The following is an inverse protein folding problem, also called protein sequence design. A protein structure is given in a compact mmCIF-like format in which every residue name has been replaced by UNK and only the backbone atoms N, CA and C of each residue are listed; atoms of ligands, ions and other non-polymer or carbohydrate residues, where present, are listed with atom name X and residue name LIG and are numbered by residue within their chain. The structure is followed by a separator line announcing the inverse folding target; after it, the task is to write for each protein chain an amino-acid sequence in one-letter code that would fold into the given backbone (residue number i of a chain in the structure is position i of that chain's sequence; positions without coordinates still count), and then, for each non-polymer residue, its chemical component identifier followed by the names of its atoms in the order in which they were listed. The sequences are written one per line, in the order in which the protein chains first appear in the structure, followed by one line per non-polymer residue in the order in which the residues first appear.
data_IF_545541408252
#
_entry.id   IF_545541408252
#
_cell.length_a   1.000
_cell.length_b   1.000
_cell.length_c   1.000
_cell.angle_alpha   90.00
_cell.angle_beta   90.00
_cell.angle_gamma   90.00
#
_symmetry.space_group_name_H-M   'P 1'
#
loop_
_entity.id
_entity.type
_entity.pdbx_description
1 polymer ?
#
# COMPACT_ATOMS: atom_id res chain seq x y z
N UNK A 1 76.79 -56.49 39.78
CA UNK A 1 75.87 -55.74 39.33
C UNK A 1 76.65 -54.25 38.50
N UNK A 2 76.15 -54.89 37.16
CA UNK A 2 76.20 -53.84 36.05
C UNK A 2 75.55 -53.05 35.90
N UNK A 3 75.83 -51.65 35.85
CA UNK A 3 74.90 -50.50 35.39
C UNK A 3 74.71 -50.59 33.66
N UNK A 4 73.70 -49.95 33.22
CA UNK A 4 73.32 -49.83 31.48
C UNK A 4 73.71 -48.25 31.18
N UNK A 5 74.07 -48.26 29.92
CA UNK A 5 74.85 -47.03 29.34
C UNK A 5 73.47 -46.20 29.15
N UNK A 6 73.89 -44.64 29.14
CA UNK A 6 73.30 -43.92 28.78
C UNK A 6 73.08 -43.52 26.99
N UNK A 7 71.96 -42.98 26.87
CA UNK A 7 71.44 -42.77 25.57
C UNK A 7 71.09 -41.31 25.25
N UNK A 8 72.25 -41.24 24.75
CA UNK A 8 72.08 -39.80 23.91
C UNK A 8 71.01 -38.99 23.39
N UNK A 9 70.85 -37.77 23.51
CA UNK A 9 69.15 -37.32 22.81
C UNK A 9 69.36 -37.18 21.51
N UNK A 10 68.38 -37.37 20.82
CA UNK A 10 67.64 -36.86 19.25
C UNK A 10 67.90 -35.54 18.93
N UNK A 11 68.63 -34.80 18.16
CA UNK A 11 68.43 -33.74 17.68
C UNK A 11 66.61 -32.95 17.64
N UNK A 12 66.87 -31.76 17.93
CA UNK A 12 65.50 -30.63 17.93
C UNK A 12 64.74 -30.68 16.42
N UNK A 13 63.59 -31.43 15.98
CA UNK A 13 63.24 -30.88 14.93
C UNK A 13 62.62 -29.53 14.66
N UNK A 14 62.76 -28.80 14.10
CA UNK A 14 62.35 -27.00 13.77
C UNK A 14 61.02 -27.63 13.21
N UNK A 15 60.24 -27.13 14.16
CA UNK A 15 58.41 -26.85 14.30
C UNK A 15 58.57 -25.61 13.36
N UNK A 16 58.11 -25.53 12.17
CA UNK A 16 57.83 -24.74 11.38
C UNK A 16 56.10 -24.46 11.64
N UNK A 17 56.23 -22.98 12.54
CA UNK A 17 54.79 -22.49 12.99
C UNK A 17 53.72 -22.40 11.71
N UNK A 18 52.44 -23.03 11.84
CA UNK A 18 51.52 -22.82 10.72
C UNK A 18 51.17 -21.68 11.34
N UNK A 19 51.33 -20.66 12.26
CA UNK A 19 50.78 -19.45 11.96
C UNK A 19 50.82 -18.21 10.90
N UNK A 20 51.90 -18.51 10.48
CA UNK A 20 52.64 -17.83 9.26
C UNK A 20 51.60 -17.72 7.96
N UNK A 21 51.26 -19.07 7.34
CA UNK A 21 50.14 -19.10 6.50
C UNK A 21 48.88 -18.68 6.72
N UNK A 22 48.35 -19.17 7.57
CA UNK A 22 47.12 -18.80 8.02
C UNK A 22 46.70 -16.96 8.21
N UNK A 23 47.88 -16.24 8.46
CA UNK A 23 47.65 -14.88 8.49
C UNK A 23 47.98 -14.30 6.85
N UNK A 24 48.80 -14.91 6.34
CA UNK A 24 48.82 -14.42 4.47
C UNK A 24 47.37 -14.87 3.84
N UNK A 25 46.82 -16.43 4.44
CA UNK A 25 46.03 -16.52 3.46
C UNK A 25 44.77 -15.20 3.81
N UNK A 26 44.44 -15.46 5.03
CA UNK A 26 43.56 -14.25 5.51
C UNK A 26 43.98 -13.17 4.91
N UNK A 27 44.88 -12.68 4.99
CA UNK A 27 45.47 -11.14 4.65
C UNK A 27 44.90 -10.83 2.79
N UNK A 28 45.05 -12.25 2.57
CA UNK A 28 44.88 -12.22 0.98
C UNK A 28 43.46 -12.60 0.20
N UNK A 29 42.61 -12.76 0.78
CA UNK A 29 41.35 -13.43 0.88
C UNK A 29 40.50 -11.68 1.40
N UNK A 30 40.71 -11.40 2.81
CA UNK A 30 40.34 -10.05 3.00
C UNK A 30 40.91 -8.86 1.84
N UNK A 31 41.93 -8.73 1.34
CA UNK A 31 42.28 -7.96 0.34
C UNK A 31 41.86 -8.08 -1.05
N UNK A 32 41.37 -9.28 -1.54
CA UNK A 32 40.76 -10.04 -2.91
C UNK A 32 38.74 -9.45 -2.21
N UNK A 33 38.32 -9.49 -1.20
CA UNK A 33 37.17 -9.41 -0.87
C UNK A 33 37.16 -7.38 -1.03
N UNK A 34 38.08 -6.87 -0.30
CA UNK A 34 38.10 -5.43 -0.23
C UNK A 34 38.41 -4.56 -1.49
N UNK A 35 39.00 -5.46 -2.08
CA UNK A 35 39.51 -4.96 -3.96
C UNK A 35 37.88 -4.97 -4.60
N UNK A 36 37.17 -6.32 -4.68
CA UNK A 36 36.12 -6.64 -5.31
C UNK A 36 35.06 -5.05 -4.65
N UNK A 37 34.61 -4.75 -3.51
CA UNK A 37 33.95 -4.28 -3.17
C UNK A 37 34.41 -2.75 -3.76
N UNK A 38 35.54 -2.30 -3.62
CA UNK A 38 36.11 -0.88 -4.32
C UNK A 38 35.73 -1.29 -5.86
N UNK A 39 35.71 -1.98 -5.95
CA UNK A 39 35.53 -2.42 -8.10
C UNK A 39 34.03 -2.47 -8.14
N UNK A 40 32.99 -2.19 -7.17
CA UNK A 40 32.13 -2.24 -7.48
C UNK A 40 31.64 -1.00 -7.38
N UNK A 41 32.22 0.10 -6.43
CA UNK A 41 31.97 0.91 -6.16
C UNK A 41 32.64 2.28 -7.50
N UNK A 42 33.56 1.27 -7.91
CA UNK A 42 34.14 2.28 -9.47
C UNK A 42 33.05 2.40 -10.74
N UNK A 43 32.16 1.37 -10.49
CA UNK A 43 31.15 1.73 -11.76
C UNK A 43 30.14 2.45 -11.41
N UNK A 44 30.20 3.55 -12.54
CA UNK A 44 28.91 4.52 -12.41
C UNK A 44 27.49 3.89 -12.44
N UNK A 45 26.78 4.35 -11.10
CA UNK A 45 25.60 3.97 -11.46
C UNK A 45 24.77 3.72 -12.61
N UNK A 46 24.80 4.60 -13.30
CA UNK A 46 23.83 4.66 -14.63
C UNK A 46 24.30 3.73 -15.54
N UNK A 47 25.51 2.94 -15.87
CA UNK A 47 26.00 1.41 -16.34
C UNK A 47 26.06 0.33 -15.25
N UNK A 48 25.08 0.54 -14.02
CA UNK A 48 25.00 -0.55 -13.67
C UNK A 48 23.44 -0.88 -14.49
N UNK A 49 23.11 -2.38 -14.54
CA UNK A 49 22.32 -2.74 -14.73
C UNK A 49 21.68 -4.18 -14.28
N UNK A 50 20.20 -4.34 -13.74
CA UNK A 50 19.89 -5.60 -12.72
C UNK A 50 20.30 -7.12 -13.77
N UNK A 51 20.19 -7.61 -12.76
CA UNK A 51 20.21 -8.97 -13.32
C UNK A 51 18.78 -9.20 -14.14
N UNK A 52 18.15 -9.86 -14.59
CA UNK A 52 17.06 -10.14 -15.64
C UNK A 52 16.76 -11.67 -16.12
N UNK A 53 16.02 -12.62 -16.23
CA UNK A 53 15.41 -13.32 -16.36
C UNK A 53 15.48 -13.03 -18.33
N UNK A 54 15.63 -13.76 -19.06
CA UNK A 54 14.88 -13.55 -20.74
C UNK A 54 13.19 -13.72 -20.22
N UNK A 55 12.93 -12.83 -21.53
CA UNK A 55 11.31 -12.71 -21.56
C UNK A 55 10.81 -13.80 -22.51
N UNK A 56 9.23 -14.59 -22.07
CA UNK A 56 8.82 -15.48 -22.56
C UNK A 56 8.22 -14.56 -23.53
N UNK A 57 8.42 -15.06 -25.07
CA UNK A 57 7.91 -14.47 -26.26
C UNK A 57 6.23 -14.58 -26.48
N UNK A 58 5.94 -15.85 -25.26
CA UNK A 58 4.05 -15.05 -26.05
C UNK A 58 3.49 -14.94 -24.97
N UNK A 59 1.99 -14.19 -25.49
CA UNK A 59 1.33 -13.61 -24.75
C UNK A 59 0.27 -14.63 -23.72
N UNK A 60 -0.17 -14.03 -23.03
CA UNK A 60 -1.31 -14.43 -21.74
C UNK A 60 -1.98 -15.13 -22.34
N UNK A 61 -3.14 -15.78 -22.21
CA UNK A 61 -3.72 -16.34 -22.66
C UNK A 61 -5.26 -15.78 -22.40
N UNK A 62 -6.05 -15.34 -22.86
CA UNK A 62 -7.18 -14.08 -22.42
C UNK A 62 -8.42 -15.03 -21.87
N UNK A 63 -9.11 -15.73 -20.73
CA UNK A 63 -10.01 -16.33 -20.21
C UNK A 63 -10.81 -15.05 -19.43
N UNK A 64 -12.02 -15.45 -19.54
CA UNK A 64 -12.47 -14.92 -18.82
C UNK A 64 -12.58 -14.57 -16.99
N UNK A 65 -12.29 -15.84 -16.60
CA UNK A 65 -11.50 -16.72 -14.84
C UNK A 65 -10.42 -15.70 -14.99
N UNK A 66 -9.20 -15.28 -16.11
CA UNK A 66 -7.64 -14.17 -15.42
C UNK A 66 -8.58 -12.84 -15.94
N UNK A 67 -9.82 -12.58 -16.11
CA UNK A 67 -10.09 -11.04 -16.59
C UNK A 67 -10.84 -11.00 -15.22
N UNK A 68 -11.69 -11.92 -14.77
CA UNK A 68 -12.30 -11.77 -12.96
C UNK A 68 -11.01 -11.76 -11.83
N UNK A 69 -10.36 -12.83 -11.75
CA UNK A 69 -9.66 -12.60 -10.56
C UNK A 69 -8.27 -11.55 -11.15
N UNK A 70 -7.95 -10.85 -12.94
CA UNK A 70 -7.13 -9.91 -12.40
C UNK A 70 -7.89 -8.53 -12.26
N UNK A 71 -8.72 -8.36 -12.28
CA UNK A 71 -9.71 -6.87 -11.53
C UNK A 71 -9.22 -7.03 -10.72
N UNK A 72 -10.07 -8.29 -9.67
CA UNK A 72 -9.68 -8.61 -8.40
C UNK A 72 -8.74 -7.78 -7.71
N UNK A 73 -7.12 -8.74 -8.28
CA UNK A 73 -6.28 -8.48 -7.88
C UNK A 73 -5.53 -6.96 -8.12
N UNK A 74 -5.53 -6.35 -8.89
CA UNK A 74 -5.07 -5.36 -9.62
C UNK A 74 -5.93 -4.01 -8.86
N UNK A 75 -6.98 -3.99 -8.68
CA UNK A 75 -7.81 -3.25 -7.77
C UNK A 75 -8.17 -2.92 -6.72
N UNK A 76 -8.06 -4.54 -6.23
CA UNK A 76 -7.83 -4.46 -4.78
C UNK A 76 -6.93 -4.83 -3.91
N UNK A 77 -6.05 -6.07 -3.98
CA UNK A 77 -4.84 -6.24 -2.96
C UNK A 77 -3.59 -5.83 -3.76
N UNK A 78 -3.45 -6.06 -4.75
CA UNK A 78 -2.50 -5.14 -5.61
C UNK A 78 -2.00 -4.22 -5.93
N UNK A 79 -3.07 -3.16 -5.50
CA UNK A 79 -3.25 -1.39 -5.75
C UNK A 79 -3.29 -0.89 -6.52
N UNK A 80 -2.84 -1.62 -7.98
CA UNK A 80 -2.03 -1.22 -9.39
C UNK A 80 -2.62 0.17 -9.08
N UNK A 81 -3.88 0.68 -9.50
CA UNK A 81 -4.82 1.55 -9.60
C UNK A 81 -4.07 2.89 -8.92
N UNK A 82 -4.00 2.90 -7.55
CA UNK A 82 -3.72 3.65 -6.33
C UNK A 82 -2.71 4.59 -7.20
N UNK A 83 -1.17 3.78 -7.23
CA UNK A 83 -0.08 4.46 -7.82
C UNK A 83 -0.42 4.84 -9.32
N UNK A 84 -0.59 3.53 -10.08
CA UNK A 84 -0.84 3.94 -11.71
C UNK A 84 -2.24 4.68 -12.12
N UNK A 85 -2.88 5.61 -11.21
CA UNK A 85 -3.97 6.94 -11.95
C UNK A 85 -3.53 8.05 -11.00
N UNK A 86 -3.92 9.02 -11.50
CA UNK A 86 -3.88 10.35 -10.94
C UNK A 86 -5.09 10.44 -9.99
N UNK A 87 -5.21 10.39 -8.79
CA UNK A 87 -6.25 10.42 -7.49
C UNK A 87 -6.66 11.68 -7.59
N UNK A 88 -7.81 11.77 -7.65
CA UNK A 88 -8.96 13.41 -6.93
C UNK A 88 -8.88 13.26 -5.44
N UNK A 89 -7.72 13.49 -4.95
CA UNK A 89 -8.23 14.19 -3.26
C UNK A 89 -9.09 14.64 -2.55
N UNK A 90 -9.62 15.51 -3.87
CA UNK A 90 -11.13 16.36 -3.34
C UNK A 90 -11.92 15.15 -2.80
N UNK A 91 -12.14 13.95 -3.19
CA UNK A 91 -13.09 12.99 -2.99
C UNK A 91 -12.71 12.00 -2.03
N UNK A 92 -13.87 11.76 -1.58
CA UNK A 92 -13.37 10.76 -0.02
C UNK A 92 -13.01 9.32 -0.74
N UNK A 93 -11.42 8.79 0.09
CA UNK A 93 -11.06 8.10 -0.81
C UNK A 93 -9.99 8.42 -1.71
N UNK A 94 -10.13 9.21 -2.50
CA UNK A 94 -9.52 10.03 -3.60
C UNK A 94 -9.08 8.63 -4.41
N UNK A 95 -10.63 8.16 -5.23
CA UNK A 95 -10.39 7.81 -6.47
C UNK A 95 -9.65 7.64 -7.06
N UNK A 96 -9.70 7.20 -8.14
CA UNK A 96 -9.05 7.45 -9.99
C UNK A 96 -9.68 9.04 -10.02
N UNK A 97 -8.86 9.82 -10.97
CA UNK A 97 -9.64 10.54 -11.49
C UNK A 97 -10.71 10.47 -12.93
N UNK A 98 -11.66 10.38 -13.13
CA UNK A 98 -12.52 10.28 -14.45
C UNK A 98 -11.68 9.92 -15.41
N UNK A 99 -12.13 8.79 -16.47
CA UNK A 99 -10.88 8.73 -16.98
C UNK A 99 -9.07 8.73 -17.66
N UNK A 100 -8.66 8.71 -16.13
CA UNK A 100 -7.64 8.49 -15.94
C UNK A 100 -6.88 6.85 -15.09
N UNK A 101 -8.11 6.19 -15.26
CA UNK A 101 -7.62 4.76 -14.61
C UNK A 101 -6.46 4.05 -15.49
N UNK A 102 -5.25 4.19 -14.78
CA UNK A 102 -3.88 3.28 -15.31
C UNK A 102 -3.10 4.25 -16.26
N UNK A 103 -3.40 5.54 -16.07
CA UNK A 103 -3.02 6.40 -17.04
C UNK A 103 -1.41 6.64 -16.27
N UNK A 104 -1.30 6.09 -15.42
CA UNK A 104 -0.40 6.92 -14.40
C UNK A 104 0.04 8.19 -13.91
N UNK A 105 0.91 8.43 -12.82
CA UNK A 105 1.29 10.20 -12.29
C UNK A 105 2.37 10.03 -12.33
N UNK A 106 3.15 11.49 -11.75
CA UNK A 106 3.93 12.03 -11.12
C UNK A 106 4.00 11.46 -9.79
N UNK A 107 4.45 10.84 -9.07
CA UNK A 107 4.41 10.64 -7.25
C UNK A 107 5.33 11.45 -6.40
N UNK A 108 5.82 11.82 -7.00
CA UNK A 108 6.71 13.01 -6.52
C UNK A 108 8.09 13.49 -7.55
N UNK A 109 8.62 14.77 -7.42
CA UNK A 109 9.36 15.88 -8.15
C UNK A 109 10.19 16.61 -7.35
N UNK A 110 11.40 16.36 -7.15
CA UNK A 110 11.92 17.20 -6.47
C UNK A 110 13.29 17.63 -6.76
N UNK A 111 14.76 18.18 -6.18
CA UNK A 111 15.96 18.40 -6.73
C UNK A 111 16.50 16.72 -6.10
N UNK A 112 16.29 16.05 -5.23
CA UNK A 112 17.12 15.19 -5.27
C UNK A 112 16.54 13.75 -6.03
N UNK A 113 15.34 13.36 -6.58
CA UNK A 113 14.86 12.65 -7.28
C UNK A 113 12.93 13.01 -7.90
N UNK A 114 12.87 11.97 -9.10
CA UNK A 114 11.48 12.13 -9.46
C UNK A 114 11.06 10.31 -9.48
N UNK A 115 9.82 10.35 -8.85
CA UNK A 115 9.48 8.83 -8.64
C UNK A 115 7.91 9.28 -9.45
N UNK A 116 7.82 8.33 -10.46
CA UNK A 116 7.04 7.97 -11.40
C UNK A 116 6.01 6.88 -12.01
N UNK A 117 5.02 6.80 -11.43
CA UNK A 117 4.15 5.38 -11.80
C UNK A 117 3.75 5.90 -13.01
N UNK A 118 4.30 4.69 -13.83
CA UNK A 118 4.08 5.09 -15.47
C UNK A 118 2.89 4.69 -15.93
N UNK A 119 1.91 5.28 -17.30
CA UNK A 119 0.99 4.75 -17.64
C UNK A 119 1.12 3.34 -18.15
N UNK A 120 0.12 2.36 -17.46
CA UNK A 120 0.04 1.00 -17.35
C UNK A 120 -1.11 0.81 -18.70
N UNK A 121 -1.73 1.52 -19.19
CA UNK A 121 -2.74 1.34 -19.67
C UNK A 121 -2.59 0.92 -21.25
N UNK A 122 -3.36 -0.24 -22.30
CA UNK A 122 -2.41 -0.54 -23.38
C UNK A 122 -2.22 0.48 -24.74
N UNK A 123 -2.03 2.27 -24.24
CA UNK A 123 -1.51 2.89 -24.86
C UNK A 123 -0.47 2.15 -25.67
N UNK A 124 -0.72 2.89 -26.89
CA UNK A 124 0.77 2.47 -27.68
C UNK A 124 2.05 3.44 -27.79
N UNK A 125 1.60 4.45 -27.66
CA UNK A 125 2.67 5.92 -27.83
C UNK A 125 3.36 5.95 -26.05
N UNK A 126 2.53 6.08 -24.90
CA UNK A 126 2.87 6.28 -24.11
C UNK A 126 2.47 6.01 -22.73
N UNK A 127 2.26 3.91 -22.90
CA UNK A 127 1.40 3.38 -22.28
C UNK A 127 2.50 1.96 -22.38
N UNK A 128 1.66 0.91 -21.55
CA UNK A 128 2.45 0.01 -21.90
C UNK A 128 1.63 -1.25 -23.17
N UNK A 129 0.96 -0.82 -24.48
CA UNK A 129 0.15 -1.01 -25.61
C UNK A 129 1.06 -1.79 -26.23
N UNK A 130 2.48 -1.48 -26.37
CA UNK A 130 3.48 -2.26 -26.90
C UNK A 130 4.81 -3.24 -26.08
N UNK A 131 4.81 -3.56 -24.96
CA UNK A 131 5.63 -4.57 -24.37
C UNK A 131 4.48 -5.68 -24.57
N UNK A 132 5.85 -6.52 -24.25
CA UNK A 132 5.36 -7.84 -24.40
C UNK A 132 4.56 -8.32 -22.80
N UNK A 133 3.80 -9.38 -22.87
CA UNK A 133 3.04 -9.38 -21.59
C UNK A 133 3.84 -9.76 -20.16
N UNK A 134 4.78 -10.99 -20.56
CA UNK A 134 5.93 -11.13 -19.80
C UNK A 134 7.02 -10.13 -19.33
N UNK A 135 7.38 -9.22 -20.03
CA UNK A 135 7.82 -7.66 -19.51
C UNK A 135 6.93 -6.68 -18.61
N UNK A 136 5.64 -6.94 -18.69
CA UNK A 136 4.71 -6.86 -17.63
C UNK A 136 5.07 -7.27 -16.22
N UNK A 137 4.47 -8.87 -16.53
CA UNK A 137 5.17 -9.88 -15.38
C UNK A 137 6.77 -9.43 -14.30
N UNK A 138 7.40 -9.29 -15.70
CA UNK A 138 8.94 -9.01 -15.31
C UNK A 138 8.87 -8.01 -14.16
N UNK A 139 8.34 -6.64 -14.64
CA UNK A 139 8.27 -5.65 -13.89
C UNK A 139 7.62 -5.43 -12.66
N UNK A 140 6.39 -6.35 -12.37
CA UNK A 140 5.42 -6.55 -11.70
C UNK A 140 6.24 -7.34 -10.17
N UNK A 141 6.97 -8.58 -10.35
CA UNK A 141 7.77 -9.05 -9.70
C UNK A 141 9.45 -9.12 -9.98
N UNK A 142 10.06 -8.71 -10.44
CA UNK A 142 11.38 -8.93 -10.30
C UNK A 142 11.89 -7.50 -10.12
N UNK A 143 11.12 -6.25 -10.96
CA UNK A 143 11.52 -5.19 -10.63
C UNK A 143 12.07 -4.28 -12.19
N UNK A 144 12.47 -5.31 -13.02
CA UNK A 144 12.59 -4.80 -14.35
C UNK A 144 11.71 -4.64 -15.26
N UNK A 145 11.91 -3.01 -15.69
CA UNK A 145 11.82 -2.58 -17.01
C UNK A 145 11.11 -3.65 -18.20
N UNK A 146 10.27 -2.77 -19.15
CA UNK A 146 10.35 -3.24 -20.74
C UNK A 146 12.02 -3.53 -21.01
N UNK A 147 12.50 -2.28 -21.23
CA UNK A 147 13.50 -1.22 -21.46
C UNK A 147 14.86 -2.25 -20.77
N UNK A 148 14.78 -3.04 -19.55
CA UNK A 148 15.74 -3.70 -18.73
C UNK A 148 16.24 -2.66 -17.57
N UNK A 149 15.75 -1.44 -17.54
CA UNK A 149 16.11 -1.03 -16.31
C UNK A 149 15.39 -1.33 -15.18
N UNK A 150 16.24 -1.13 -13.89
CA UNK A 150 15.37 -0.94 -12.15
C UNK A 150 15.02 -0.68 -12.36
N UNK A 151 13.39 -0.82 -11.51
CA UNK A 151 12.51 0.07 -11.50
C UNK A 151 12.48 0.82 -9.99
N UNK A 152 11.78 1.98 -9.89
CA UNK A 152 12.16 2.63 -7.95
C UNK A 152 11.55 1.33 -7.02
N UNK A 153 12.25 1.10 -6.47
CA UNK A 153 11.37 0.32 -4.89
C UNK A 153 9.71 0.52 -4.43
N UNK A 154 9.45 1.67 -4.77
CA UNK A 154 7.95 1.90 -4.14
C UNK A 154 7.25 1.06 -5.38
N UNK A 155 7.70 0.46 -6.25
CA UNK A 155 6.72 -0.53 -7.22
C UNK A 155 6.26 -1.81 -6.44
N UNK A 156 7.10 -1.72 -5.07
CA UNK A 156 7.15 -2.88 -4.22
C UNK A 156 7.30 -4.89 -4.78
N UNK A 157 8.02 -4.22 -6.03
CA UNK A 157 8.10 -5.53 -6.98
C UNK A 157 9.03 -6.83 -5.70
N UNK A 158 9.24 -6.21 -4.44
CA UNK A 158 9.71 -7.40 -3.45
C UNK A 158 8.87 -8.15 -2.73
N UNK A 159 8.05 -7.24 -2.40
CA UNK A 159 6.03 -7.97 -1.90
C UNK A 159 5.76 -8.77 -3.13
N UNK A 160 5.86 -8.33 -4.32
CA UNK A 160 5.00 -9.05 -5.78
C UNK A 160 5.35 -10.40 -6.28
N UNK A 161 6.81 -10.40 -5.99
CA UNK A 161 7.33 -10.79 -6.37
C UNK A 161 6.76 -12.63 -5.48
N UNK A 162 5.95 -12.56 -4.77
CA UNK A 162 5.30 -13.65 -4.03
C UNK A 162 3.83 -13.70 -4.95
N UNK A 163 3.09 -12.75 -6.16
CA UNK A 163 2.07 -13.43 -6.53
C UNK A 163 2.29 -14.51 -7.19
N UNK A 164 1.58 -15.72 -7.27
CA UNK A 164 1.82 -16.86 -8.21
C UNK A 164 1.30 -16.66 -9.73
N UNK A 165 2.51 -17.42 -10.19
CA UNK A 165 2.21 -17.17 -11.78
C UNK A 165 0.93 -16.99 -12.72
N UNK A 166 -0.42 -17.26 -11.97
CA UNK A 166 -1.34 -17.47 -12.63
C UNK A 166 -2.21 -16.31 -12.05
N UNK A 167 -1.29 -15.50 -10.76
CA UNK A 167 -2.54 -14.36 -10.38
C UNK A 167 -1.72 -12.99 -11.16
N UNK A 168 -0.49 -13.31 -11.65
CA UNK A 168 0.55 -12.02 -12.11
C UNK A 168 -0.35 -12.31 -13.89
N UNK A 169 -0.39 -13.36 -14.34
CA UNK A 169 -1.11 -13.80 -15.70
C UNK A 169 -2.21 -13.25 -15.66
N UNK A 170 -2.95 -13.33 -14.72
CA UNK A 170 -4.35 -12.48 -14.28
C UNK A 170 -4.50 -11.29 -14.34
N UNK A 171 -3.63 -10.30 -13.95
CA UNK A 171 -3.30 -8.77 -13.62
C UNK A 171 -2.65 -8.00 -14.79
N UNK A 172 -1.92 -9.40 -15.45
CA UNK A 172 -1.55 -8.79 -16.39
C UNK A 172 -2.80 -8.34 -18.18
N UNK A 173 -3.37 -9.60 -17.96
CA UNK A 173 -4.46 -10.18 -19.09
C UNK A 173 -5.67 -8.82 -17.73
N UNK A 174 -5.83 -8.64 -17.60
CA UNK A 174 -6.66 -7.25 -17.01
C UNK A 174 -6.15 -6.07 -17.42
N UNK A 175 -4.50 -5.65 -17.10
CA UNK A 175 -4.60 -4.54 -17.05
C UNK A 175 -4.73 -4.19 -19.12
N UNK A 176 -4.53 -5.33 -20.36
CA UNK A 176 -4.89 -4.73 -21.51
C UNK A 176 -5.99 -4.84 -21.72
N UNK A 177 -7.18 -4.97 -20.63
CA UNK A 177 -8.40 -4.57 -21.06
C UNK A 177 -8.68 -3.04 -20.58
N UNK A 178 -8.31 -2.31 -19.77
CA UNK A 178 -8.45 -0.68 -19.68
C UNK A 178 -8.39 -0.51 -21.06
N UNK A 179 -8.71 0.75 -20.75
CA UNK A 179 -8.90 2.14 -22.05
C UNK A 179 -7.44 2.28 -22.09
N UNK A 180 -7.58 3.00 -23.69
CA UNK A 180 -6.08 3.27 -23.57
C UNK A 180 -6.38 4.50 -23.33
N UNK A 181 -5.62 4.97 -22.61
CA UNK A 181 -4.91 6.80 -22.43
C UNK A 181 -3.69 7.25 -22.60
N UNK A 182 -4.00 8.00 -23.67
CA UNK A 182 -2.45 8.65 -23.97
C UNK A 182 -1.90 9.60 -23.25
N UNK A 183 -1.27 9.00 -22.09
CA UNK A 183 -0.41 10.28 -20.80
C UNK A 183 1.34 10.23 -21.52
N UNK A 184 1.92 11.33 -21.87
CA UNK A 184 3.25 11.45 -21.90
C UNK A 184 3.41 12.09 -20.41
N UNK A 185 4.41 11.03 -19.78
CA UNK A 185 4.99 10.94 -18.46
C UNK A 185 6.74 11.38 -18.30
N UNK A 186 7.31 12.01 -17.88
CA UNK A 186 8.60 11.64 -17.71
C UNK A 186 9.39 10.75 -17.13
N UNK A 187 10.28 10.46 -17.13
CA UNK A 187 11.39 9.18 -16.85
C UNK A 187 11.34 9.78 -15.18
N UNK A 188 11.10 8.16 -14.31
CA UNK A 188 11.88 8.14 -13.41
C UNK A 188 13.07 8.38 -13.39
N UNK A 189 13.52 9.24 -12.22
CA UNK A 189 14.93 9.87 -11.75
C UNK A 189 15.47 9.39 -10.20
N UNK A 190 16.03 8.35 -10.35
CA UNK A 190 16.70 7.93 -8.65
C UNK A 190 17.99 8.44 -8.80
N UNK A 191 19.00 8.95 -7.78
CA UNK A 191 20.25 9.40 -7.24
C UNK A 191 21.11 7.80 -7.50
N UNK A 192 22.30 7.94 -7.34
CA UNK A 192 23.19 6.62 -7.71
C UNK A 192 23.10 5.77 -6.59
N UNK A 193 22.71 6.52 -5.33
CA UNK A 193 22.31 5.57 -3.92
C UNK A 193 21.19 4.48 -4.21
N UNK A 194 19.96 5.39 -4.28
CA UNK A 194 18.70 4.70 -4.56
C UNK A 194 19.12 3.78 -5.74
N UNK A 195 19.73 4.20 -7.00
CA UNK A 195 19.55 3.29 -8.07
C UNK A 195 20.62 2.29 -7.57
N UNK A 196 21.71 1.91 -6.83
CA UNK A 196 22.53 1.16 -6.21
C UNK A 196 21.34 -0.19 -5.68
N UNK A 197 20.85 0.73 -4.32
CA UNK A 197 19.80 -0.31 -3.66
C UNK A 197 19.06 -1.27 -4.14
N UNK A 198 18.49 -0.34 -5.25
CA UNK A 198 17.18 -1.19 -6.37
C UNK A 198 17.95 -2.00 -6.86
N UNK A 199 18.51 -2.09 -7.65
CA UNK A 199 19.53 -3.07 -8.01
C UNK A 199 20.15 -4.12 -7.32
N UNK A 200 20.67 -3.89 -6.81
CA UNK A 200 20.70 -4.73 -5.41
C UNK A 200 19.43 -5.82 -4.81
N UNK A 201 18.81 -4.86 -4.86
CA UNK A 201 17.45 -5.75 -4.78
C UNK A 201 16.57 -7.03 -5.43
N UNK A 202 17.21 -6.76 -7.00
CA UNK A 202 16.91 -6.95 -8.03
C UNK A 202 16.95 -8.47 -8.40
N UNK A 203 16.24 -9.62 -7.86
CA UNK A 203 16.76 -11.09 -8.08
C UNK A 203 15.80 -11.50 -9.16
N UNK A 204 16.34 -11.75 -10.03
CA UNK A 204 15.14 -13.21 -11.48
C UNK A 204 14.67 -14.20 -10.72
N UNK A 205 13.40 -14.33 -11.10
CA UNK A 205 12.52 -15.54 -10.06
C UNK A 205 13.34 -16.85 -11.53
N UNK A 206 13.67 -17.70 -10.39
CA UNK A 206 14.54 -18.70 -10.93
C UNK A 206 13.47 -19.96 -11.27
N UNK A 207 12.46 -19.85 -10.18
CA UNK A 207 11.26 -20.88 -10.28
C UNK A 207 10.12 -20.22 -10.43
N UNK A 208 9.18 -21.49 -10.95
CA UNK A 208 7.79 -21.03 -10.87
C UNK A 208 7.44 -21.09 -9.42
N UNK A 209 6.60 -19.28 -9.22
CA UNK A 209 5.42 -19.11 -8.11
C UNK A 209 4.31 -19.83 -8.27
N UNK A 210 4.29 -21.49 -7.61
CA UNK A 210 2.60 -22.25 -7.15
C UNK A 210 1.57 -20.77 -6.60
N UNK A 211 0.28 -21.43 -7.16
CA UNK A 211 -0.64 -21.19 -6.36
C UNK A 211 -1.05 -21.74 -5.47
N UNK A 212 -0.88 -20.70 -3.43
CA UNK A 212 -1.23 -21.78 -3.05
C UNK A 212 -2.37 -21.94 -2.36
N UNK A 213 -2.19 -22.87 -1.15
CA UNK A 213 -3.77 -23.43 -0.84
C UNK A 213 -4.79 -22.72 -0.29
N UNK A 214 -5.71 -21.67 -1.27
CA UNK A 214 -6.76 -20.76 -0.93
C UNK A 214 -7.70 -21.40 -0.16
N UNK A 215 -7.82 -22.11 -0.20
CA UNK A 215 -9.33 -23.37 0.79
C UNK A 215 -8.95 -23.02 2.23
N UNK A 216 -7.39 -22.84 2.57
CA UNK A 216 -7.10 -22.72 3.72
C UNK A 216 -7.38 -21.30 3.98
N UNK A 217 -7.65 -20.60 5.05
CA UNK A 217 -8.27 -19.31 5.46
C UNK A 217 -6.99 -18.70 5.83
N UNK A 218 -6.18 -18.96 6.81
CA UNK A 218 -4.86 -19.21 6.90
C UNK A 218 -3.70 -18.98 6.44
N UNK A 219 -3.67 -19.78 5.27
CA UNK A 219 -2.77 -19.75 4.09
C UNK A 219 -3.01 -18.59 3.10
N UNK A 220 -4.27 -18.53 3.09
CA UNK A 220 -5.44 -17.47 1.80
C UNK A 220 -4.82 -16.34 2.51
N UNK A 221 -4.47 -16.15 3.75
CA UNK A 221 -4.42 -14.84 4.74
C UNK A 221 -3.20 -13.90 4.24
N UNK A 222 -2.57 -15.12 4.68
CA UNK A 222 -0.96 -15.08 4.97
C UNK A 222 -0.69 -14.62 3.28
N UNK A 223 -1.24 -15.41 2.31
CA UNK A 223 -0.83 -15.23 0.74
C UNK A 223 -1.12 -13.30 0.79
N UNK A 224 -2.13 -13.26 0.97
CA UNK A 224 -3.19 -12.06 0.66
C UNK A 224 -2.08 -10.61 1.92
N UNK A 225 -1.67 -11.09 2.89
CA UNK A 225 -0.88 -9.90 3.40
C UNK A 225 0.39 -9.78 3.04
N UNK A 226 1.16 -11.05 2.27
CA UNK A 226 2.52 -10.93 1.77
C UNK A 226 2.45 -10.11 0.68
N UNK A 227 1.02 -10.56 -0.28
CA UNK A 227 1.13 -9.82 -2.05
C UNK A 227 1.12 -8.16 -1.66
N UNK A 228 -0.39 -8.22 -0.88
CA UNK A 228 -0.62 -6.37 -0.38
C UNK A 228 0.45 -5.50 0.29
N UNK A 229 1.89 -5.90 0.35
CA UNK A 229 2.51 -5.03 0.98
C UNK A 229 2.17 -4.17 2.55
N UNK A 230 1.37 -5.26 3.09
CA UNK A 230 0.80 -4.64 4.39
C UNK A 230 2.48 -4.60 5.49
N UNK A 231 3.26 -5.38 4.88
CA UNK A 231 4.97 -4.90 6.40
C UNK A 231 5.45 -3.63 5.33
N UNK A 232 5.25 -3.59 4.31
CA UNK A 232 5.96 -1.83 4.07
C UNK A 232 5.59 -0.70 4.39
N UNK A 233 4.38 -1.13 4.84
CA UNK A 233 3.57 0.04 5.55
C UNK A 233 3.81 0.16 6.85
N UNK A 234 3.57 -1.24 6.81
CA UNK A 234 3.32 -1.16 8.80
C UNK A 234 4.41 -1.86 9.22
N UNK A 235 5.46 -1.39 9.35
CA UNK A 235 6.92 -1.57 9.86
C UNK A 235 7.90 -1.03 10.23
N UNK A 236 8.42 -0.51 10.92
CA UNK A 236 9.53 0.74 10.98
C UNK A 236 10.59 0.45 10.24
N UNK A 237 11.08 0.50 8.75
CA UNK A 237 12.10 0.04 8.65
C UNK A 237 13.26 0.61 8.86
N UNK A 238 12.90 2.20 8.78
CA UNK A 238 14.15 2.96 8.88
C UNK A 238 13.99 3.66 10.19
N UNK A 239 13.73 2.91 11.22
CA UNK A 239 13.68 3.19 12.53
C UNK A 239 15.35 2.86 13.11
N UNK A 240 15.78 3.59 14.42
CA UNK A 240 16.84 3.05 14.41
C UNK A 240 17.16 1.42 15.26
N UNK A 241 16.03 1.07 15.94
CA UNK A 241 15.46 -0.12 16.45
C UNK A 241 14.18 -0.40 15.67
N UNK A 242 14.07 -1.33 14.98
CA UNK A 242 12.96 -2.20 14.67
C UNK A 242 12.20 -3.05 15.35
N UNK A 243 10.88 -2.35 15.84
CA UNK A 243 10.09 -3.14 17.02
C UNK A 243 9.84 -4.77 16.56
N UNK A 244 9.40 -4.45 15.50
CA UNK A 244 8.70 -6.06 14.41
C UNK A 244 8.42 -5.86 13.28
N UNK A 245 8.10 -6.82 12.65
CA UNK A 245 7.20 -6.82 11.27
C UNK A 245 6.13 -6.60 11.90
N UNK A 246 5.36 -5.76 10.83
CA UNK A 246 3.56 -5.02 11.07
C UNK A 246 3.75 -4.52 12.54
N UNK A 247 4.82 -4.26 13.31
CA UNK A 247 4.41 -3.12 14.72
C UNK A 247 4.33 -1.91 14.50
N UNK A 248 4.16 -1.07 13.18
CA UNK A 248 3.34 0.57 12.81
C UNK A 248 4.82 1.11 12.69
N UNK A 249 4.72 2.28 12.67
CA UNK A 249 5.83 3.37 12.99
C UNK A 249 6.73 3.79 11.22
N UNK A 250 6.45 3.14 10.36
CA UNK A 250 6.95 3.51 9.13
C UNK A 250 6.08 4.86 8.80
N UNK A 251 6.71 6.17 8.52
CA UNK A 251 6.15 7.36 8.16
C UNK A 251 5.85 7.43 6.41
N UNK A 252 5.25 7.28 6.27
CA UNK A 252 4.39 7.06 4.57
C UNK A 252 3.79 9.11 4.29
N UNK A 253 4.31 9.22 3.29
CA UNK A 253 4.43 10.88 2.62
C UNK A 253 3.52 10.32 1.44
N UNK A 254 2.61 11.86 1.02
CA UNK A 254 2.16 11.83 -0.17
C UNK A 254 1.74 13.17 -0.29
N UNK A 255 2.78 13.97 -0.95
CA UNK A 255 2.67 15.30 -1.11
C UNK A 255 2.68 15.68 0.46
N UNK A 256 1.66 16.68 1.14
CA UNK A 256 1.91 17.35 2.20
C UNK A 256 0.98 16.52 2.83
N UNK A 257 0.65 15.47 2.78
CA UNK A 257 0.12 14.64 3.33
C UNK A 257 1.29 13.60 4.38
N UNK A 258 1.17 12.99 5.46
CA UNK A 258 1.96 12.10 6.43
C UNK A 258 1.26 11.06 7.23
N UNK A 259 1.37 9.94 6.84
CA UNK A 259 1.05 9.05 8.78
C UNK A 259 1.83 8.05 8.66
N UNK A 260 2.05 8.11 10.22
CA UNK A 260 2.91 6.69 10.80
C UNK A 260 1.89 5.54 10.45
N UNK A 261 2.66 4.23 9.52
CA UNK A 261 2.09 2.74 9.50
C UNK A 261 1.14 2.43 11.15
N UNK A 262 0.36 2.18 11.45
CA UNK A 262 -0.21 1.72 12.93
C UNK A 262 0.88 0.21 13.05
N UNK A 263 0.48 -0.32 14.17
CA UNK A 263 0.56 -1.32 14.51
C UNK A 263 -0.57 -2.14 14.11
N UNK A 264 -0.55 -3.47 14.03
CA UNK A 264 -1.45 -4.38 12.86
C UNK A 264 -0.96 -5.91 13.82
N UNK A 265 -0.12 -5.93 14.58
CA UNK A 265 -0.03 -7.24 15.06
C UNK A 265 -1.38 -7.56 16.06
N UNK A 266 -1.37 -8.52 16.81
CA UNK A 266 -2.26 -8.63 17.81
C UNK A 266 -2.74 -7.52 18.74
N UNK A 267 -3.73 -7.57 19.60
CA UNK A 267 -3.78 -6.70 20.72
C UNK A 267 -2.52 -6.93 22.01
N UNK A 268 -2.20 -5.61 23.25
CA UNK A 268 -3.29 -4.79 22.94
C UNK A 268 -3.00 -3.71 22.50
N UNK A 269 -1.33 -3.68 21.85
CA UNK A 269 -1.52 -1.94 21.31
C UNK A 269 -1.47 -2.13 19.90
N UNK A 270 -2.11 -3.25 18.96
CA UNK A 270 -2.50 -3.68 17.57
C UNK A 270 -3.71 -3.76 17.34
N UNK A 271 -4.07 -4.55 16.46
CA UNK A 271 -5.35 -4.85 16.39
C UNK A 271 -6.23 -5.54 17.60
N UNK A 272 -7.07 -4.70 18.14
CA UNK A 272 -7.42 -5.08 19.35
C UNK A 272 -9.17 -5.42 19.29
N UNK A 273 -9.79 -5.46 17.52
CA UNK A 273 -11.07 -5.75 16.95
C UNK A 273 -10.70 -6.72 16.52
N UNK A 274 -12.18 -7.36 16.57
CA UNK A 274 -12.44 -8.92 16.05
C UNK A 274 -12.49 -8.88 14.73
N UNK A 275 -12.66 -9.89 13.22
CA UNK A 275 -12.95 -9.72 12.38
C UNK A 275 -14.02 -9.26 11.69
N UNK A 276 -15.16 -9.05 12.38
CA UNK A 276 -16.07 -8.13 11.71
C UNK A 276 -15.88 -6.63 12.14
N UNK A 277 -14.94 -6.42 13.06
CA UNK A 277 -14.70 -4.98 13.42
C UNK A 277 -14.07 -4.18 12.32
N UNK A 278 -12.88 -5.61 11.48
CA UNK A 278 -11.96 -5.47 10.63
C UNK A 278 -12.49 -4.81 9.87
N UNK A 279 -13.42 -5.74 9.22
CA UNK A 279 -14.26 -5.38 7.66
C UNK A 279 -14.68 -4.14 7.78
N UNK A 280 -15.16 -4.13 8.76
CA UNK A 280 -16.18 -2.70 8.89
C UNK A 280 -14.81 -1.77 8.79
N UNK A 281 -13.68 -1.48 9.60
CA UNK A 281 -12.60 -0.58 9.47
C UNK A 281 -12.46 -0.32 8.37
N UNK A 282 -12.22 -1.75 7.11
CA UNK A 282 -11.64 -1.75 5.48
C UNK A 282 -12.39 -0.67 5.26
N UNK A 283 -13.63 -1.38 5.34
CA UNK A 283 -14.67 -0.75 4.62
C UNK A 283 -15.13 0.70 3.86
N UNK A 284 -15.11 1.35 5.26
CA UNK A 284 -15.34 2.39 5.70
C UNK A 284 -14.19 3.61 5.89
N UNK A 285 -13.26 2.78 6.30
CA UNK A 285 -11.84 3.40 6.67
C UNK A 285 -12.01 4.39 7.78
N UNK A 286 -13.17 4.13 8.60
CA UNK A 286 -13.61 4.94 10.04
C UNK A 286 -12.88 3.67 11.11
N UNK A 287 -12.37 4.18 11.67
CA UNK A 287 -11.56 3.84 12.95
C UNK A 287 -10.78 5.30 14.02
N UNK A 288 -11.71 5.47 14.45
CA UNK A 288 -11.06 7.10 15.14
C UNK A 288 -9.91 8.00 14.21
N UNK A 289 -8.95 8.12 14.06
CA UNK A 289 -8.38 9.39 13.22
C UNK A 289 -7.35 8.65 12.46
N UNK A 290 -7.54 7.52 11.71
CA UNK A 290 -7.30 6.99 10.44
C UNK A 290 -6.75 7.54 9.38
N UNK A 291 -5.34 7.64 8.93
CA UNK A 291 -5.17 8.52 7.71
C UNK A 291 -5.84 7.63 6.42
N UNK A 292 -6.42 9.10 5.30
CA UNK A 292 -6.95 9.06 4.17
C UNK A 292 -5.11 8.00 3.13
N UNK A 293 -4.07 7.56 3.74
CA UNK A 293 -3.01 7.51 2.84
C UNK A 293 -3.13 6.06 2.86
N UNK A 294 -4.04 5.13 3.64
CA UNK A 294 -4.22 3.76 3.97
C UNK A 294 -5.24 3.73 2.43
N UNK A 295 -4.88 2.78 1.41
CA UNK A 295 -5.62 2.39 0.12
C UNK A 295 -7.06 1.91 0.57
N UNK A 296 -8.19 2.47 1.51
CA UNK A 296 -8.84 2.10 1.60
C UNK A 296 -10.23 1.45 0.52
N UNK A 297 -9.83 2.42 -0.85
CA UNK A 297 -10.80 2.36 -1.50
C UNK A 297 -10.42 0.96 -2.54
N UNK A 298 -8.71 0.91 -2.14
CA UNK A 298 -8.79 -0.89 -2.99
C UNK A 298 -9.09 -1.72 -1.78
N UNK A 299 -8.66 -1.57 -0.86
CA UNK A 299 -9.03 -2.68 0.20
C UNK A 299 -10.69 -2.88 0.14
N UNK A 300 -11.61 -1.92 -0.03
CA UNK A 300 -12.85 -2.24 0.26
C UNK A 300 -13.45 -3.01 -0.63
N UNK A 301 -12.83 -3.34 -1.97
CA UNK A 301 -13.33 -4.02 -2.95
C UNK A 301 -13.04 -5.86 -2.71
N UNK A 302 -12.10 -6.15 -1.70
CA UNK A 302 -12.07 -7.25 -1.19
C UNK A 302 -13.09 -8.24 -0.78
N UNK A 303 -13.13 -9.74 -1.12
CA UNK A 303 -14.64 -10.15 -0.51
C UNK A 303 -14.41 -10.68 1.15
N UNK A 304 -15.34 -10.56 1.93
CA UNK A 304 -15.36 -10.77 3.45
C UNK A 304 -14.92 -12.28 3.59
N UNK A 305 -14.76 -13.07 2.61
CA UNK A 305 -14.11 -14.36 3.29
C UNK A 305 -12.14 -13.71 3.14
N UNK A 306 -12.04 -13.16 2.06
CA UNK A 306 -10.39 -12.29 2.15
C UNK A 306 -9.94 -11.30 3.54
N UNK A 307 -11.11 -10.17 3.98
CA UNK A 307 -10.65 -9.82 4.44
C UNK A 307 -10.60 -10.65 6.13
N UNK A 308 -11.44 -11.53 5.92
CA UNK A 308 -11.00 -12.55 7.30
C UNK A 308 -10.00 -13.39 7.27
N UNK A 309 -9.72 -14.02 6.15
CA UNK A 309 -8.58 -14.93 5.86
C UNK A 309 -7.08 -13.62 6.38
N UNK A 310 -7.09 -12.49 5.88
CA UNK A 310 -6.15 -11.30 5.98
C UNK A 310 -6.38 -11.13 7.49
N UNK A 311 -7.34 -10.88 8.28
CA UNK A 311 -7.50 -10.57 9.74
C UNK A 311 -6.98 -11.39 10.56
N UNK A 312 -7.49 -13.26 10.24
CA UNK A 312 -6.52 -14.42 10.72
C UNK A 312 -5.42 -14.47 10.92
N UNK A 313 -4.70 -14.04 9.51
CA UNK A 313 -3.27 -14.22 9.46
C UNK A 313 -2.59 -12.90 10.49
N UNK A 314 -2.94 -11.99 10.75
CA UNK A 314 -2.64 -11.08 11.33
C UNK A 314 -3.03 -11.33 12.92
N UNK A 315 -3.77 -12.02 13.17
CA UNK A 315 -3.84 -12.37 14.74
C UNK A 315 -3.22 -13.63 14.74
N UNK A 316 -2.51 -14.01 13.91
CA UNK A 316 -1.33 -15.29 13.97
C UNK A 316 0.48 -14.78 14.19
N UNK A 317 0.19 -13.70 14.19
CA UNK A 317 1.74 -12.80 14.74
C UNK A 317 1.83 -12.38 16.14
N UNK A 318 3.35 -12.65 16.61
CA UNK A 318 3.68 -12.47 17.35
C UNK A 318 3.25 -10.76 17.69
N UNK A 319 2.27 -10.82 18.99
CA UNK A 319 1.98 -9.35 19.45
C UNK A 319 3.29 -8.48 20.21
N UNK A 320 3.17 -6.72 19.47
CA UNK A 320 4.33 -5.94 19.75
C UNK A 320 4.03 -5.54 20.66
N UNK A 321 4.57 -4.57 21.73
CA UNK A 321 3.71 -3.60 22.41
C UNK A 321 4.59 -2.25 21.80
N UNK A 322 4.28 -1.83 20.63
CA UNK A 322 4.42 -0.80 20.29
C UNK A 322 3.23 0.13 19.91
N UNK A 323 2.93 1.58 20.68
CA UNK A 323 1.86 2.23 20.29
C UNK A 323 2.22 3.50 19.25
N UNK A 324 1.15 3.24 18.21
CA UNK A 324 1.20 4.35 17.12
C UNK A 324 -0.12 5.18 17.41
N UNK A 325 -0.04 6.20 16.92
CA UNK A 325 -1.28 7.17 16.99
C UNK A 325 -0.77 8.33 17.16
N UNK A 326 -1.93 8.28 15.30
CA UNK A 326 -0.74 9.74 14.37
C UNK A 326 -1.69 11.27 14.75
N UNK A 327 -2.78 11.13 15.72
CA UNK A 327 -2.93 12.48 16.42
C UNK A 327 -2.40 13.18 17.29
N UNK A 328 -1.88 12.15 18.10
CA UNK A 328 -0.63 12.39 19.05
C UNK A 328 0.47 13.61 18.85
N UNK A 329 0.92 14.76 19.99
CA UNK A 329 2.02 15.23 19.12
C UNK A 329 3.31 14.74 19.21
N UNK A 330 4.06 14.83 18.47
CA UNK A 330 5.52 14.17 17.86
C UNK A 330 6.10 13.82 19.41
N UNK A 331 6.18 12.50 19.66
CA UNK A 331 6.69 11.89 20.86
C UNK A 331 7.92 11.10 20.60
N UNK A 332 9.13 11.21 21.49
CA UNK A 332 10.53 10.34 21.54
C UNK A 332 9.76 8.84 21.69
N UNK A 333 9.74 7.67 20.82
CA UNK A 333 9.08 6.38 21.31
C UNK A 333 10.34 5.80 21.69
N UNK A 334 10.24 4.91 23.16
CA UNK A 334 11.18 4.55 23.44
C UNK A 334 11.57 2.95 23.22
N UNK A 335 10.26 2.25 22.25
CA UNK A 335 10.35 1.24 21.84
C UNK A 335 11.32 1.22 20.68
N UNK A 336 11.02 1.82 19.58
CA UNK A 336 11.74 2.06 17.98
C UNK A 336 13.11 3.47 18.15
N UNK A 337 12.97 3.76 19.39
CA UNK A 337 14.02 5.37 19.12
C UNK A 337 13.69 6.19 17.85
N UNK A 338 12.65 6.08 17.71
CA UNK A 338 11.61 7.31 16.89
C UNK A 338 10.98 8.30 17.36
N UNK A 339 10.99 9.60 16.92
CA UNK A 339 9.92 10.29 16.93
C UNK A 339 8.64 9.75 16.29
N UNK A 340 7.25 9.93 16.99
CA UNK A 340 6.20 9.29 16.18
C UNK A 340 5.03 9.87 16.97
N UNK A 341 3.58 10.13 15.87
CA UNK A 341 2.94 11.46 16.27
C UNK A 341 2.82 12.30 15.28
N UNK A 342 1.84 12.82 14.77
CA UNK A 342 1.56 14.09 13.78
C UNK A 342 1.09 14.94 14.24
N UNK A 343 0.47 15.29 15.82
CA UNK A 343 -0.60 16.35 16.23
C UNK A 343 -1.64 16.28 15.03
N UNK A 344 -2.05 17.79 14.85
CA UNK A 344 -3.27 17.94 14.17
C UNK A 344 -3.42 17.62 12.89
N UNK A 345 -1.99 17.51 12.17
CA UNK A 345 -1.76 16.76 10.80
C UNK A 345 -2.85 16.43 9.90
N UNK A 346 -3.05 14.95 10.98
CA UNK A 346 -4.49 14.04 10.67
C UNK A 346 -5.83 14.40 11.52
N UNK A 347 -5.72 15.57 12.27
CA UNK A 347 -6.93 15.94 12.33
C UNK A 347 -7.89 16.13 10.90
N UNK A 348 -8.92 15.81 10.94
CA UNK A 348 -10.07 15.96 9.77
C UNK A 348 -10.26 17.39 10.35
N UNK A 349 -10.10 18.89 9.57
CA UNK A 349 -10.53 20.01 10.05
C UNK A 349 -11.91 19.85 10.29
N UNK A 350 -12.58 19.93 11.58
CA UNK A 350 -14.19 19.64 12.07
C UNK A 350 -14.59 21.28 11.23
N UNK A 351 -15.64 20.56 10.50
CA UNK A 351 -15.67 21.05 9.06
C UNK A 351 -16.45 22.62 9.84
N UNK A 352 -16.25 23.57 9.51
CA UNK A 352 -16.34 25.39 9.57
C UNK A 352 -18.05 25.16 9.73
N UNK A 353 -19.24 25.22 10.71
CA UNK A 353 -20.56 25.11 10.32
C UNK A 353 -20.64 26.30 9.81
N UNK A 354 -21.42 26.50 8.78
CA UNK A 354 -22.36 27.62 8.16
C UNK A 354 -23.63 28.24 8.79
N UNK A 355 -24.05 29.31 9.20
CA UNK A 355 -25.51 29.89 9.09
C UNK A 355 -26.53 29.35 8.63
N UNK A 356 -27.17 28.75 8.16
CA UNK A 356 -28.36 28.17 7.60
C UNK A 356 -29.51 28.61 8.09
N UNK A 357 -30.12 28.98 6.97
CA UNK A 357 -31.80 29.43 7.20
C UNK A 357 -32.80 28.44 7.91
N UNK A 358 -33.12 28.43 8.99
CA UNK A 358 -34.47 27.38 9.73
C UNK A 358 -35.05 26.63 8.23
N UNK A 359 -35.77 27.51 7.34
CA UNK A 359 -36.52 27.09 6.46
C UNK A 359 -35.92 25.80 5.49
N UNK A 360 -34.86 26.38 4.77
CA UNK A 360 -33.76 25.67 4.58
C UNK A 360 -33.33 23.92 5.26
N UNK A 361 -33.12 24.16 6.38
CA UNK A 361 -33.07 23.07 7.30
C UNK A 361 -34.27 22.14 7.27
N UNK A 362 -35.15 22.90 7.25
CA UNK A 362 -36.60 22.07 7.86
C UNK A 362 -37.26 21.59 5.98
N UNK A 363 -36.87 22.41 5.07
CA UNK A 363 -37.01 21.37 3.75
C UNK A 363 -36.34 20.20 3.42
N UNK A 364 -35.06 19.98 4.28
CA UNK A 364 -34.19 18.89 3.78
C UNK A 364 -35.03 17.67 5.28
N UNK A 365 -35.40 17.65 5.94
CA UNK A 365 -36.77 16.98 6.77
C UNK A 365 -37.29 15.95 6.03
N UNK A 366 -37.38 14.78 6.31
CA UNK A 366 -38.09 13.96 6.01
C UNK A 366 -37.37 12.44 6.02
N UNK A 367 -38.16 11.46 5.16
CA UNK A 367 -37.38 9.86 4.62
C UNK A 367 -37.04 9.69 3.44
N UNK A 368 -35.90 8.66 3.33
CA UNK A 368 -35.34 8.97 2.23
C UNK A 368 -35.11 7.72 1.89
N UNK A 369 -35.11 6.98 0.88
CA UNK A 369 -35.02 5.85 0.55
C UNK A 369 -34.07 5.26 -0.48
N UNK A 370 -33.36 4.80 0.22
CA UNK A 370 -31.96 4.10 -0.78
C UNK A 370 -32.18 3.41 -2.32
N UNK A 371 -31.66 3.87 -3.39
CA UNK A 371 -32.00 3.28 -4.73
C UNK A 371 -31.36 1.88 -4.76
N UNK A 372 -30.44 1.27 -3.49
CA UNK A 372 -29.55 0.35 -3.88
C UNK A 372 -30.19 -0.31 -2.30
N UNK A 373 -30.53 -1.66 -2.50
CA UNK A 373 -30.75 -2.34 -0.98
C UNK A 373 -32.17 -1.97 -0.41
N UNK A 374 -33.13 -1.02 -0.50
CA UNK A 374 -34.03 -0.49 -0.28
C UNK A 374 -34.56 0.32 1.21
N UNK A 375 -33.44 0.48 1.70
CA UNK A 375 -33.51 0.77 3.62
C UNK A 375 -33.54 2.21 3.11
N UNK A 376 -34.19 2.51 4.94
CA UNK A 376 -35.13 4.06 4.70
C UNK A 376 -34.43 4.58 6.15
N UNK A 377 -33.63 5.50 5.57
CA UNK A 377 -33.34 6.56 6.74
C UNK A 377 -34.04 7.64 7.08
N UNK A 378 -34.20 8.35 8.32
CA UNK A 378 -34.74 9.83 8.52
C UNK A 378 -33.63 11.13 8.58
N UNK A 379 -34.36 11.74 8.12
CA UNK A 379 -33.59 13.15 8.63
C UNK A 379 -33.76 13.80 9.45
N UNK A 380 -34.01 14.16 10.51
CA UNK A 380 -34.38 15.45 11.51
C UNK A 380 -33.53 16.81 11.86
N UNK A 381 -34.22 17.76 12.40
CA UNK A 381 -33.25 18.70 12.95
C UNK A 381 -32.54 18.64 14.15
N UNK A 382 -31.66 18.78 14.04
CA UNK A 382 -30.43 18.61 15.47
C UNK A 382 -29.71 20.11 16.10
N UNK A 383 -30.50 21.11 16.21
CA UNK A 383 -30.02 22.25 16.52
C UNK A 383 -30.17 22.82 15.56
N UNK A 384 -28.91 23.81 15.14
CA UNK A 384 -28.67 24.53 14.12
C UNK A 384 -28.12 23.60 12.78
N UNK A 385 -28.39 22.50 12.91
CA UNK A 385 -28.19 21.43 11.66
C UNK A 385 -28.89 20.27 11.79
N UNK A 386 -28.36 19.49 11.22
CA UNK A 386 -29.62 17.79 10.39
C UNK A 386 -28.59 17.45 11.43
N UNK A 387 -29.48 15.87 11.56
CA UNK A 387 -29.24 14.35 12.07
C UNK A 387 -29.47 13.60 10.84
N UNK A 388 -29.12 12.68 10.34
CA UNK A 388 -29.86 10.96 9.57
C UNK A 388 -29.00 9.69 10.61
N UNK A 389 -30.12 9.22 9.91
CA UNK A 389 -29.91 7.31 10.71
C UNK A 389 -31.17 6.55 10.39
N UNK A 390 -30.63 6.10 10.80
CA UNK A 390 -31.96 5.07 11.51
C UNK A 390 -32.40 4.77 12.97
N UNK A 391 -33.47 3.78 13.58
CA UNK A 391 -33.70 3.86 14.66
C UNK A 391 -32.68 3.09 15.46
N UNK A 392 -31.57 2.44 15.37
CA UNK A 392 -30.41 2.33 15.84
C UNK A 392 -29.65 3.01 15.76
N UNK A 393 -28.72 3.95 14.83
CA UNK A 393 -27.80 4.96 15.04
C UNK A 393 -28.79 6.24 13.85
N UNK A 394 -27.75 7.25 14.77
CA UNK A 394 -28.04 8.39 13.84
C UNK A 394 -26.82 9.58 13.91
N UNK A 395 -26.67 9.74 13.25
CA UNK A 395 -25.72 10.67 12.78
C UNK A 395 -25.88 12.34 12.21
N UNK A 396 -25.35 13.24 13.57
CA UNK A 396 -25.12 14.33 13.27
C UNK A 396 -24.33 15.07 11.47
N UNK A 397 -25.46 16.38 11.00
CA UNK A 397 -24.63 16.65 10.12
C UNK A 397 -23.79 18.33 10.38
N UNK A 398 -23.54 18.73 10.09
CA UNK A 398 -23.14 20.19 10.23
C UNK A 398 -23.07 20.70 9.09
N UNK A 399 -23.87 21.96 8.96
CA UNK A 399 -24.36 22.82 8.06
C UNK A 399 -22.79 23.54 7.01
N UNK A 400 -22.80 23.34 5.73
CA UNK A 400 -21.80 23.85 5.32
C UNK A 400 -22.09 25.16 3.74
N UNK A 401 -23.41 24.90 4.03
CA UNK A 401 -24.30 26.29 3.18
C UNK A 401 -23.90 25.24 1.66
N UNK A 402 -25.23 25.75 0.85
CA UNK A 402 -25.57 25.70 -0.61
C UNK A 402 -25.79 23.66 -0.47
N UNK A 403 -27.15 23.43 0.33
CA UNK A 403 -27.37 22.30 0.62
C UNK A 403 -26.61 21.48 0.60
N UNK A 404 -25.33 21.72 1.17
CA UNK A 404 -24.53 21.02 1.50
C UNK A 404 -23.98 20.36 3.05
N UNK A 405 -23.98 19.30 3.78
CA UNK A 405 -23.58 19.28 4.77
C UNK A 405 -22.21 17.72 4.93
N UNK A 406 -21.83 17.73 6.47
CA UNK A 406 -20.72 16.81 6.54
C UNK A 406 -21.29 16.59 8.04
N UNK A 407 -20.66 14.99 8.23
CA UNK A 407 -20.40 14.87 9.78
C UNK A 407 -19.59 15.30 10.29
N UNK A 408 -19.44 15.69 11.82
CA UNK A 408 -18.14 15.68 12.43
C UNK A 408 -17.13 14.76 11.99
N UNK A 409 -15.81 15.97 12.19
CA UNK A 409 -14.69 15.66 11.36
C UNK A 409 -14.52 15.75 9.92
N UNK A 410 -15.67 16.11 9.52
CA UNK A 410 -15.71 16.23 7.52
C UNK A 410 -15.72 14.68 7.20
N UNK A 411 -16.51 13.89 7.99
CA UNK A 411 -16.66 12.69 7.38
C UNK A 411 -18.44 12.57 6.80
N UNK A 412 -18.42 11.49 5.61
CA UNK A 412 -19.46 11.88 5.54
C UNK A 412 -19.84 12.94 5.01
N UNK A 413 -19.58 13.28 3.42
CA UNK A 413 -20.06 14.88 2.92
C UNK A 413 -21.51 14.65 2.45
N UNK A 414 -22.48 14.71 2.60
CA UNK A 414 -23.74 15.08 1.72
C UNK A 414 -24.59 16.30 1.26
N UNK A 415 -24.92 15.83 0.40
CA UNK A 415 -25.63 17.31 -0.36
C UNK A 415 -26.92 16.52 -0.50
N UNK A 416 -28.16 18.06 -0.10
CA UNK A 416 -29.14 17.86 -0.97
C UNK A 416 -29.62 17.92 -2.33
N UNK A 417 -29.93 17.44 -3.06
CA UNK A 417 -30.56 18.11 -4.05
C UNK A 417 -31.87 18.23 -4.38
N UNK A 418 -32.00 19.22 -5.36
CA UNK A 418 -33.53 20.23 -5.49
C UNK A 418 -34.20 19.80 -6.69
N UNK A 419 -35.36 20.05 -6.89
CA UNK A 419 -36.17 19.76 -8.28
C UNK A 419 -36.01 21.58 -8.82
N UNK A 420 -36.52 21.58 -10.09
CA UNK A 420 -36.78 23.36 -10.26
C UNK A 420 -37.82 24.11 -9.70
N UNK A 421 -38.41 23.76 -8.95
CA UNK A 421 -39.08 24.40 -8.33
C UNK A 421 -38.37 24.66 -6.59
N UNK A 422 -37.31 23.85 -6.75
CA UNK A 422 -36.69 24.20 -5.23
C UNK A 422 -36.82 23.48 -3.72
N UNK A 423 -37.70 22.26 -4.47
CA UNK A 423 -38.25 21.44 -3.40
C UNK A 423 -36.88 20.07 -3.70
N UNK A 424 -36.61 19.54 -2.12
CA UNK A 424 -35.53 18.55 -1.99
C UNK A 424 -36.09 17.19 -2.52
N UNK A 425 -35.47 16.52 -3.62
CA UNK A 425 -35.89 15.33 -3.66
C UNK A 425 -34.91 13.95 -3.75
N UNK A 426 -33.46 14.71 -3.24
CA UNK A 426 -32.40 13.32 -2.93
C UNK A 426 -31.89 13.74 -1.94
N UNK A 427 -31.25 12.71 -1.11
CA UNK A 427 -30.18 13.17 -0.11
C UNK A 427 -28.98 12.21 -0.82
N UNK A 428 -27.67 12.77 -1.29
CA UNK A 428 -26.75 11.89 -1.93
C UNK A 428 -25.38 12.06 -0.92
N UNK A 429 -25.30 10.88 -0.69
CA UNK A 429 -23.66 10.53 0.58
C UNK A 429 -22.40 10.46 -0.75
N UNK A 430 -21.79 11.62 -0.55
CA UNK A 430 -20.41 11.77 -1.47
C UNK A 430 -19.69 10.87 -0.84
N UNK A 431 -19.51 9.36 -1.34
CA UNK A 431 -18.35 8.71 -1.37
C UNK A 431 -17.74 8.37 -2.69
N UNK A 432 -16.62 7.29 -3.07
CA UNK A 432 -16.23 6.97 -3.99
C UNK A 432 -16.99 6.84 -5.05
N UNK A 433 -18.32 6.15 -4.93
CA UNK A 433 -19.78 6.33 -6.00
C UNK A 433 -20.49 6.85 -4.66
N UNK A 434 -21.57 8.21 -5.74
CA UNK A 434 -22.07 8.43 -4.47
C UNK A 434 -23.55 7.76 -4.49
N UNK A 435 -23.94 7.15 -3.41
CA UNK A 435 -24.70 7.08 -3.02
C UNK A 435 -26.43 7.79 -2.67
N UNK A 436 -27.35 7.08 -3.37
CA UNK A 436 -28.48 8.32 -3.70
C UNK A 436 -29.52 7.38 -2.67
N UNK A 437 -30.10 8.17 -1.83
CA UNK A 437 -31.86 8.23 -1.44
C UNK A 437 -32.33 9.18 -1.79
N UNK A 438 -33.34 8.59 -2.00
CA UNK A 438 -34.62 9.33 -2.80
C UNK A 438 -35.69 9.61 -1.68
N UNK A 439 -35.98 11.31 -1.94
CA UNK A 439 -36.96 11.28 -0.88
C UNK A 439 -38.30 10.32 -1.42
N UNK A 440 -38.83 9.88 0.48
CA UNK A 440 -40.25 9.41 0.16
C UNK A 440 -40.88 10.49 -0.05
N UNK A 441 -41.89 10.31 -0.66
CA UNK A 441 -43.48 11.17 -0.61
C UNK A 441 -44.68 10.57 0.22
N UNK A 442 -44.89 10.81 1.12
CA UNK A 442 -45.96 10.47 1.86
C UNK A 442 -47.20 10.56 1.15
#
# INVERSE_FOLDING_TARGET
MSTPPAIDPAPAAVRRSPARWRVLVGSLLLLVCATAVVAVEAIPAADLKPKARALRPEPFERTDARLVRGRYLAEGIGQCLICHSERDWERPGAPPKAGRKGAGQIMRDDPDGRTVAPNITPDRETGAGTWPDDALARAIREGVGHDGRALHPQMWYASFRRFADEDVASIVVYLRTLPPVRNPLPATRMDDAMLREAIAGIEPLAQPVPMPDLASPLTRGQYLVAVGDCSGCHTSWYSERMPGLYAGGNLIERGERKAFGTNITPAPSGLAYGADGFIQVIRTGKSGTLSPLMPWIAFRELDDADLRAIHLALQRLAPVAHFMHNALPPTQCPVCLQAHGLGNQNQVDEPKAVAVPVAELASCVGRYRARQGGDVLEVKRAGAGLSFGDAQQTTRLVPLGHDRYAAPGGLLPVRFERDPQGAVVRLVEQDVEDFIWDRVRD
#
